data_IF_303495826839
#
_entry.id   IF_303495826839
#
_cell.length_a   1.000
_cell.length_b   1.000
_cell.length_c   1.000
_cell.angle_alpha   90.00
_cell.angle_beta   90.00
_cell.angle_gamma   90.00
#
_symmetry.space_group_name_H-M   'P 1'
#
loop_
_entity.id
_entity.type
_entity.pdbx_description
1 polymer ?
#
# COMPACT_ATOMS: atom_id res chain seq x y z
N UNK A 1 -24.56 18.66 -5.11
CA UNK A 1 -24.90 17.60 -6.09
C UNK A 1 -23.57 16.29 -6.83
N UNK A 2 -22.71 17.24 -7.34
CA UNK A 2 -21.51 15.76 -7.35
C UNK A 2 -21.05 15.32 -6.04
N UNK A 3 -20.83 16.08 -5.02
CA UNK A 3 -20.47 14.87 -3.90
C UNK A 3 -21.04 13.82 -3.13
N UNK A 4 -22.08 13.47 -3.58
CA UNK A 4 -23.47 12.46 -3.33
C UNK A 4 -23.22 11.73 -4.05
N UNK A 5 -22.55 11.66 -5.43
CA UNK A 5 -22.46 11.08 -6.34
C UNK A 5 -21.37 10.03 -6.29
N UNK A 6 -19.76 10.50 -5.67
CA UNK A 6 -18.64 9.94 -5.48
C UNK A 6 -18.89 8.91 -4.61
N UNK A 7 -19.68 9.14 -2.96
CA UNK A 7 -19.97 8.20 -2.33
C UNK A 7 -20.67 7.16 -2.55
N UNK A 8 -21.74 7.17 -3.34
CA UNK A 8 -22.25 6.11 -4.27
C UNK A 8 -21.32 5.32 -4.84
N UNK A 9 -20.63 5.59 -5.61
CA UNK A 9 -19.23 5.19 -6.63
C UNK A 9 -18.26 3.94 -5.69
N UNK A 10 -17.72 4.84 -4.84
CA UNK A 10 -16.63 4.19 -3.43
C UNK A 10 -17.70 3.04 -2.83
N UNK A 11 -18.73 3.41 -2.86
CA UNK A 11 -19.49 2.61 -1.76
C UNK A 11 -19.90 0.81 -2.78
N UNK A 12 -20.41 1.52 -3.50
CA UNK A 12 -20.67 0.33 -4.95
C UNK A 12 -19.75 -0.51 -5.08
N UNK A 13 -17.95 0.41 -5.16
CA UNK A 13 -16.82 -0.14 -5.51
C UNK A 13 -16.64 -0.96 -4.04
N UNK A 14 -16.52 -0.59 -3.11
CA UNK A 14 -16.44 -1.18 -1.70
C UNK A 14 -17.04 -2.31 -1.78
N UNK A 15 -18.72 -1.87 -2.15
CA UNK A 15 -19.54 -3.44 -1.80
C UNK A 15 -19.50 -4.27 -3.07
N UNK A 16 -18.67 -4.32 -4.34
CA UNK A 16 -18.17 -5.34 -5.84
C UNK A 16 -17.19 -5.98 -4.76
N UNK A 17 -16.24 -5.27 -4.33
CA UNK A 17 -14.98 -5.79 -3.56
C UNK A 17 -15.48 -6.77 -2.14
N UNK A 18 -16.60 -5.90 -1.54
CA UNK A 18 -17.08 -6.96 -0.36
C UNK A 18 -17.96 -8.40 -0.99
N UNK A 19 -18.47 -8.00 -1.96
CA UNK A 19 -19.04 -8.89 -2.91
C UNK A 19 -18.06 -9.97 -3.71
N UNK A 20 -17.22 -9.72 -3.52
CA UNK A 20 -16.41 -10.40 -4.15
C UNK A 20 -16.19 -11.76 -3.01
N UNK A 21 -16.17 -11.62 -2.29
CA UNK A 21 -15.90 -11.96 -1.00
C UNK A 21 -16.67 -13.57 -0.48
N UNK A 22 -18.05 -13.59 -1.64
CA UNK A 22 -19.31 -14.02 -1.05
C UNK A 22 -19.47 -15.27 -2.04
N UNK A 23 -19.40 -16.61 -1.68
CA UNK A 23 -19.41 -18.20 -1.94
C UNK A 23 -18.59 -18.37 -2.96
N UNK A 24 -17.59 -19.62 -3.00
CA UNK A 24 -17.21 -20.79 -3.18
C UNK A 24 -17.74 -21.66 -2.89
N UNK A 25 -19.03 -22.16 -3.53
CA UNK A 25 -19.72 -23.64 -3.30
C UNK A 25 -18.99 -24.34 -4.15
N UNK A 26 -17.79 -24.81 -4.63
CA UNK A 26 -17.60 -26.19 -5.11
C UNK A 26 -18.21 -27.28 -5.25
N UNK A 27 -19.01 -28.08 -5.57
CA UNK A 27 -18.87 -29.33 -5.25
C UNK A 27 -18.06 -30.03 -6.46
N UNK A 28 -17.53 -30.74 -5.53
CA UNK A 28 -16.24 -31.65 -6.59
C UNK A 28 -16.68 -32.75 -6.01
N UNK A 29 -17.09 -34.10 -5.96
CA UNK A 29 -16.99 -35.26 -5.73
C UNK A 29 -15.73 -35.67 -5.42
N UNK A 30 -14.77 -35.45 -4.35
CA UNK A 30 -13.25 -35.65 -4.03
C UNK A 30 -13.45 -36.54 -2.77
N UNK A 31 -12.01 -38.02 -2.31
CA UNK A 31 -12.41 -38.13 -1.31
C UNK A 31 -12.09 -36.93 -0.24
N UNK A 32 -12.58 -37.60 1.02
CA UNK A 32 -13.07 -36.89 2.06
C UNK A 32 -11.56 -35.94 2.60
N UNK A 33 -10.68 -36.59 2.21
CA UNK A 33 -8.84 -36.01 3.07
C UNK A 33 -8.77 -35.21 2.07
N UNK A 34 -9.12 -34.77 0.80
CA UNK A 34 -9.19 -33.71 -0.33
C UNK A 34 -9.84 -32.48 -0.35
N UNK A 35 -11.20 -33.18 -0.28
CA UNK A 35 -12.23 -32.30 0.37
C UNK A 35 -11.84 -31.35 1.21
N UNK A 36 -11.55 -31.73 2.22
CA UNK A 36 -10.79 -31.43 3.67
C UNK A 36 -9.89 -30.34 3.50
N UNK A 37 -8.89 -30.23 2.45
CA UNK A 37 -7.99 -29.68 1.99
C UNK A 37 -8.33 -28.35 1.09
N UNK A 38 -8.88 -28.83 0.12
CA UNK A 38 -9.48 -27.79 -0.77
C UNK A 38 -10.78 -27.02 -0.18
N UNK A 39 -11.43 -27.04 0.49
CA UNK A 39 -12.14 -26.37 1.80
C UNK A 39 -11.23 -25.11 2.73
N UNK A 40 -10.03 -25.35 3.12
CA UNK A 40 -9.36 -24.93 3.66
C UNK A 40 -8.41 -24.02 3.31
N UNK A 41 -8.01 -24.30 1.70
CA UNK A 41 -7.48 -23.32 0.65
C UNK A 41 -8.42 -22.42 0.69
N UNK A 42 -9.68 -22.91 0.42
CA UNK A 42 -10.69 -21.57 0.06
C UNK A 42 -11.13 -21.08 0.47
N UNK A 43 -11.10 -21.65 1.95
CA UNK A 43 -11.56 -20.16 3.79
C UNK A 43 -10.45 -19.60 3.47
N UNK A 44 -8.77 -19.77 3.48
CA UNK A 44 -7.84 -19.31 3.19
C UNK A 44 -8.07 -17.60 2.37
N UNK A 45 -8.40 -17.92 1.24
CA UNK A 45 -8.72 -16.94 0.15
C UNK A 45 -9.29 -16.26 0.37
N UNK A 46 -11.05 -16.87 0.43
CA UNK A 46 -11.99 -16.33 1.25
C UNK A 46 -12.05 -15.22 2.48
N UNK A 47 -10.98 -15.46 3.28
CA UNK A 47 -10.43 -14.53 4.38
C UNK A 47 -9.43 -13.78 4.18
N UNK A 48 -8.82 -13.38 2.89
CA UNK A 48 -7.92 -12.94 2.27
C UNK A 48 -6.66 -12.76 3.40
N UNK A 49 -6.05 -14.34 3.64
CA UNK A 49 -5.45 -14.73 4.56
C UNK A 49 -4.12 -15.37 3.42
N UNK A 50 -3.55 -14.36 3.12
CA UNK A 50 -1.82 -14.43 2.15
C UNK A 50 -1.07 -15.46 2.39
N UNK A 51 -0.77 -14.91 3.94
CA UNK A 51 0.65 -15.32 4.67
C UNK A 51 -0.04 -17.17 5.22
N UNK A 52 -1.03 -17.41 5.53
CA UNK A 52 -1.27 -18.58 5.87
C UNK A 52 -1.99 -19.62 4.61
N UNK A 53 -1.97 -18.92 3.60
CA UNK A 53 -2.70 -19.27 2.65
C UNK A 53 -1.14 -19.89 1.60
N UNK A 54 0.17 -18.93 2.17
CA UNK A 54 1.56 -19.59 1.32
C UNK A 54 2.20 -20.30 2.28
N UNK A 55 1.74 -20.68 3.48
CA UNK A 55 2.56 -21.63 4.54
C UNK A 55 1.39 -23.00 3.97
N UNK A 56 0.57 -22.43 3.59
CA UNK A 56 -0.25 -24.19 3.15
C UNK A 56 -0.13 -24.37 1.92
N UNK A 57 0.23 -23.67 1.08
CA UNK A 57 0.74 -24.19 0.22
C UNK A 57 1.85 -25.22 0.07
N UNK A 58 3.11 -24.48 0.74
CA UNK A 58 4.39 -24.97 1.20
C UNK A 58 4.46 -26.26 1.59
N UNK A 59 3.17 -26.64 2.68
CA UNK A 59 3.36 -27.38 3.64
C UNK A 59 2.47 -28.97 2.55
N UNK A 60 1.45 -28.19 1.92
CA UNK A 60 0.72 -28.99 1.11
C UNK A 60 1.03 -30.01 -0.10
N UNK A 61 1.30 -31.42 0.13
CA UNK A 61 1.69 -31.92 -1.52
C UNK A 61 0.88 -31.28 -2.61
N UNK A 62 1.57 -31.43 -3.26
CA UNK A 62 0.45 -30.52 -4.75
C UNK A 62 -0.30 -31.45 -5.67
N UNK A 63 -0.31 -32.65 -5.31
CA UNK A 63 -1.54 -33.31 -6.04
C UNK A 63 -2.59 -33.71 -5.08
N UNK A 64 -2.35 -32.92 -3.73
CA UNK A 64 -3.61 -32.72 -2.48
C UNK A 64 -4.74 -31.48 -2.73
N UNK A 65 -4.33 -30.60 -3.47
CA UNK A 65 -5.14 -29.40 -3.87
C UNK A 65 -5.62 -29.81 -5.41
N UNK A 66 -6.92 -29.14 -5.95
CA UNK A 66 -7.23 -29.66 -6.72
C UNK A 66 -6.57 -28.45 -7.93
N UNK A 67 -6.21 -28.88 -9.11
CA UNK A 67 -5.21 -27.48 -10.02
C UNK A 67 -6.06 -26.13 -10.16
N UNK A 68 -7.05 -26.03 -10.39
CA UNK A 68 -7.92 -24.99 -10.63
C UNK A 68 -7.70 -23.90 -8.92
N UNK A 69 -8.01 -24.68 -7.96
CA UNK A 69 -7.78 -24.07 -6.51
C UNK A 69 -6.20 -23.70 -5.98
N UNK A 70 -5.32 -24.52 -6.75
CA UNK A 70 -4.21 -24.53 -6.30
C UNK A 70 -3.45 -23.22 -7.67
N UNK A 71 -3.50 -23.45 -8.60
CA UNK A 71 -3.21 -22.14 -9.29
C UNK A 71 -3.68 -20.56 -8.94
N UNK A 72 -5.08 -20.90 -8.59
CA UNK A 72 -5.72 -19.69 -7.71
C UNK A 72 -5.01 -19.18 -6.67
N UNK A 73 -4.89 -19.93 -5.51
CA UNK A 73 -4.19 -19.74 -4.44
C UNK A 73 -2.83 -19.06 -4.60
N UNK A 74 -2.05 -19.59 -5.69
CA UNK A 74 -0.91 -19.30 -6.20
C UNK A 74 -0.65 -17.77 -7.03
N UNK A 75 -1.61 -17.70 -7.49
CA UNK A 75 -1.81 -16.44 -8.12
C UNK A 75 -1.82 -15.17 -7.18
N UNK A 76 -2.94 -15.50 -6.13
CA UNK A 76 -2.54 -14.56 -4.96
C UNK A 76 -1.95 -14.34 -4.25
N UNK A 77 -1.49 -15.18 -3.79
CA UNK A 77 0.05 -15.16 -2.96
C UNK A 77 1.08 -14.76 -3.87
N UNK A 78 1.69 -14.77 -5.32
CA UNK A 78 2.14 -13.77 -6.16
C UNK A 78 1.75 -12.77 -6.12
N UNK A 79 0.56 -12.20 -5.94
CA UNK A 79 0.33 -11.31 -6.37
C UNK A 79 0.90 -9.99 -4.88
N UNK A 80 0.05 -10.53 -4.10
CA UNK A 80 0.24 -10.11 -2.64
C UNK A 80 1.30 -9.95 -2.22
N UNK A 81 2.26 -10.97 -2.26
CA UNK A 81 3.41 -11.41 -1.99
C UNK A 81 4.47 -10.47 -2.76
N UNK A 82 4.25 -9.48 -3.63
CA UNK A 82 5.33 -9.01 -4.59
C UNK A 82 5.96 -9.83 -5.51
N UNK A 83 5.37 -10.74 -6.14
CA UNK A 83 6.33 -11.22 -6.95
C UNK A 83 5.72 -11.66 -8.82
N UNK A 84 5.40 -9.94 -8.80
CA UNK A 84 4.21 -10.01 -9.79
C UNK A 84 4.54 -10.47 -11.33
N UNK A 85 5.92 -11.32 -11.79
CA UNK A 85 6.09 -11.90 -12.92
C UNK A 85 5.74 -13.01 -12.82
N UNK A 86 6.01 -14.06 -11.53
CA UNK A 86 5.19 -15.26 -11.38
C UNK A 86 3.83 -15.22 -11.02
N UNK A 87 2.98 -14.06 -10.92
CA UNK A 87 1.34 -13.76 -10.96
C UNK A 87 1.38 -13.66 -12.07
N UNK A 88 1.87 -12.86 -12.99
CA UNK A 88 1.48 -12.71 -14.50
C UNK A 88 1.74 -14.28 -15.26
N UNK A 89 2.39 -14.91 -15.17
CA UNK A 89 2.17 -16.55 -15.58
C UNK A 89 1.50 -17.43 -14.80
N UNK A 90 0.55 -17.36 -13.79
CA UNK A 90 -0.39 -17.98 -13.52
C UNK A 90 -1.81 -17.38 -13.52
N UNK A 91 -1.74 -16.54 -13.54
CA UNK A 91 -2.84 -15.47 -13.90
C UNK A 91 -3.40 -15.66 -15.52
N UNK A 92 -2.29 -15.32 -16.47
CA UNK A 92 -2.46 -15.69 -17.45
C UNK A 92 -3.01 -17.44 -18.07
N UNK A 93 -2.56 -18.22 -17.61
CA UNK A 93 -3.09 -19.98 -17.17
C UNK A 93 -4.39 -19.78 -16.90
N UNK A 94 -4.43 -19.17 -15.46
CA UNK A 94 -6.02 -19.06 -14.98
C UNK A 94 -6.82 -18.35 -16.11
N UNK A 95 -6.87 -17.54 -16.85
CA UNK A 95 -7.50 -16.68 -17.96
C UNK A 95 -7.58 -17.29 -18.91
N UNK A 96 -6.93 -18.17 -19.56
CA UNK A 96 -6.64 -18.94 -20.96
C UNK A 96 -7.22 -20.53 -21.01
N UNK A 97 -7.37 -21.22 -19.35
CA UNK A 97 -7.56 -22.58 -19.45
C UNK A 97 -8.60 -22.47 -18.34
N UNK A 98 -8.88 -21.58 -17.23
CA UNK A 98 -10.47 -22.03 -16.31
C UNK A 98 -11.18 -21.25 -16.02
N UNK A 99 -11.87 -20.10 -17.14
CA UNK A 99 -12.74 -19.28 -17.45
C UNK A 99 -13.82 -19.56 -16.96
N UNK A 100 -14.19 -20.91 -16.61
CA UNK A 100 -15.70 -21.64 -16.94
C UNK A 100 -15.66 -21.65 -15.09
N UNK A 101 -14.14 -21.83 -14.40
CA UNK A 101 -14.45 -22.21 -12.83
C UNK A 101 -13.98 -20.71 -12.41
N UNK A 102 -13.65 -19.84 -13.03
CA UNK A 102 -13.88 -18.40 -12.56
C UNK A 102 -15.15 -17.92 -12.29
N UNK A 103 -15.59 -18.32 -13.42
CA UNK A 103 -17.24 -17.44 -13.57
C UNK A 103 -16.88 -15.85 -13.61
N UNK A 104 -17.27 -15.35 -11.95
CA UNK A 104 -17.81 -13.86 -12.20
C UNK A 104 -16.47 -13.31 -11.81
N UNK A 105 -15.51 -14.09 -10.93
CA UNK A 105 -14.44 -13.49 -11.08
C UNK A 105 -13.24 -13.60 -11.85
N UNK A 106 -13.62 -14.14 -13.27
CA UNK A 106 -13.15 -13.42 -14.19
C UNK A 106 -12.16 -12.09 -14.66
N UNK A 107 -13.06 -11.34 -14.52
CA UNK A 107 -13.13 -9.99 -14.00
C UNK A 107 -11.80 -9.20 -13.32
N UNK A 108 -11.98 -10.10 -12.47
CA UNK A 108 -10.96 -9.42 -11.93
C UNK A 108 -9.89 -10.63 -11.61
N UNK A 109 -9.36 -11.16 -11.74
CA UNK A 109 -8.70 -11.59 -12.60
C UNK A 109 -7.87 -11.21 -13.76
N UNK A 110 -8.77 -10.64 -14.61
CA UNK A 110 -8.07 -9.41 -15.39
C UNK A 110 -7.50 -8.13 -15.24
N UNK A 111 -8.33 -7.72 -14.02
CA UNK A 111 -7.42 -6.50 -13.33
C UNK A 111 -6.51 -6.74 -12.12
N UNK A 112 -6.14 -7.87 -12.15
CA UNK A 112 -5.16 -8.22 -11.50
C UNK A 112 -3.78 -8.39 -12.00
N UNK A 113 -4.12 -9.12 -13.37
CA UNK A 113 -2.88 -9.59 -14.42
C UNK A 113 -2.99 -8.21 -14.81
N UNK A 114 -3.84 -6.93 -15.40
CA UNK A 114 -2.97 -6.03 -15.67
C UNK A 114 -1.98 -5.57 -14.53
N UNK A 115 -2.66 -4.77 -13.12
CA UNK A 115 -1.66 -4.75 -12.26
C UNK A 115 -0.30 -5.30 -12.41
N UNK A 116 -0.45 -6.55 -12.35
CA UNK A 116 1.12 -7.42 -12.60
C UNK A 116 1.88 -6.92 -13.16
N UNK A 117 1.45 -6.86 -14.19
CA UNK A 117 1.99 -6.30 -15.98
C UNK A 117 2.45 -5.21 -15.66
N UNK A 118 1.80 -4.38 -15.49
CA UNK A 118 2.33 -2.83 -15.16
C UNK A 118 3.59 -2.62 -14.02
N UNK A 119 3.12 -3.43 -13.01
CA UNK A 119 4.46 -3.51 -11.75
C UNK A 119 5.69 -4.67 -12.62
N UNK A 120 5.88 -5.12 -13.58
CA UNK A 120 7.11 -5.34 -14.01
C UNK A 120 7.12 -4.60 -15.65
N UNK A 121 6.62 -3.50 -15.80
CA UNK A 121 6.60 -2.26 -16.87
C UNK A 121 6.21 -2.72 -18.28
N UNK A 122 5.48 -3.94 -18.22
CA UNK A 122 4.50 -4.30 -19.76
C UNK A 122 3.49 -3.26 -19.68
N UNK A 123 3.33 -2.06 -19.24
CA UNK A 123 2.20 -0.72 -19.41
C UNK A 123 1.51 -1.07 -20.58
N UNK A 124 1.66 -1.60 -21.60
CA UNK A 124 1.41 -1.73 -22.80
C UNK A 124 -0.15 -2.68 -23.18
N UNK A 125 0.75 -4.01 -22.29
CA UNK A 125 -0.45 -5.29 -22.03
C UNK A 125 -1.17 -5.20 -21.04
N UNK A 126 -0.64 -4.08 -20.01
CA UNK A 126 -1.89 -4.07 -18.72
C UNK A 126 -3.02 -3.14 -19.78
N UNK A 127 -2.48 -2.51 -20.36
CA UNK A 127 -3.29 -1.15 -21.43
C UNK A 127 -4.49 -1.66 -21.96
N UNK A 128 -3.94 -2.99 -23.32
CA UNK A 128 -4.77 -3.66 -23.81
C UNK A 128 -6.31 -4.32 -22.74
N UNK A 129 -5.56 -4.67 -21.74
CA UNK A 129 -6.39 -6.15 -21.01
C UNK A 129 -7.70 -4.60 -20.24
N UNK A 130 -7.32 -3.98 -20.02
CA UNK A 130 -8.40 -2.77 -19.48
C UNK A 130 -8.85 -2.28 -20.50
N UNK A 131 -8.51 -1.82 -21.20
CA UNK A 131 -8.86 -1.77 -22.59
C UNK A 131 -10.17 -2.35 -23.05
N UNK A 132 -9.87 -3.86 -22.94
CA UNK A 132 -10.67 -4.43 -23.65
C UNK A 132 -11.71 -4.96 -22.63
N UNK A 133 -11.59 -5.07 -21.19
CA UNK A 133 -12.19 -5.20 -20.21
C UNK A 133 -13.45 -3.55 -20.30
N UNK A 134 -13.17 -2.59 -20.16
CA UNK A 134 -13.33 -1.61 -20.47
C UNK A 134 -15.06 -1.56 -21.49
N UNK A 135 -14.58 -2.12 -23.09
CA UNK A 135 -15.46 -2.22 -24.49
C UNK A 135 -16.30 -3.41 -23.90
N UNK A 136 -15.98 -4.72 -23.46
CA UNK A 136 -16.72 -5.21 -23.14
C UNK A 136 -18.11 -4.85 -22.25
N UNK A 137 -17.58 -4.56 -21.60
CA UNK A 137 -18.39 -4.29 -19.91
C UNK A 137 -19.73 -3.13 -20.28
N UNK A 138 -19.02 -2.19 -21.37
CA UNK A 138 -19.95 -0.50 -22.25
C UNK A 138 -20.87 -1.34 -23.09
N UNK A 139 -20.22 -2.89 -24.18
CA UNK A 139 -21.15 -3.79 -24.79
C UNK A 139 -21.99 -4.05 -23.99
N UNK A 140 -22.32 -4.38 -22.94
CA UNK A 140 -23.13 -5.36 -21.79
C UNK A 140 -23.59 -4.24 -21.21
N UNK A 141 -23.68 -3.16 -21.48
CA UNK A 141 -24.63 -2.40 -21.03
C UNK A 141 -24.11 -1.30 -18.96
N UNK A 142 -22.93 -1.68 -19.02
CA UNK A 142 -22.68 -1.83 -17.21
C UNK A 142 -22.88 -0.51 -16.84
N UNK A 143 -23.26 0.25 -15.82
CA UNK A 143 -23.42 1.60 -15.70
C UNK A 143 -21.67 2.02 -16.14
N UNK A 144 -21.52 3.41 -17.07
CA UNK A 144 -20.46 4.23 -17.41
C UNK A 144 -19.34 4.61 -16.08
N UNK A 145 -20.72 4.85 -14.92
CA UNK A 145 -19.82 5.25 -13.41
C UNK A 145 -18.51 4.31 -12.79
N UNK A 146 -18.70 3.02 -13.47
CA UNK A 146 -18.24 1.77 -12.72
C UNK A 146 -17.10 1.40 -13.69
N UNK A 147 -17.28 1.60 -15.02
CA UNK A 147 -16.57 1.43 -16.04
C UNK A 147 -15.43 2.28 -16.53
N UNK A 148 -15.81 3.83 -16.35
CA UNK A 148 -14.82 4.47 -16.68
C UNK A 148 -13.28 4.65 -16.01
N UNK A 149 -13.45 3.89 -15.06
CA UNK A 149 -11.82 3.47 -14.56
C UNK A 149 -10.84 3.11 -14.47
N UNK A 150 -11.39 1.92 -15.68
CA UNK A 150 -10.80 0.87 -15.76
C UNK A 150 -10.01 1.56 -17.36
N UNK A 151 -11.04 2.86 -18.37
CA UNK A 151 -10.38 3.59 -19.60
C UNK A 151 -9.42 4.32 -19.04
N UNK A 152 -9.75 4.85 -17.86
CA UNK A 152 -8.57 6.27 -17.51
C UNK A 152 -7.74 5.22 -16.76
N UNK A 153 -7.91 4.19 -16.28
CA UNK A 153 -5.91 3.49 -16.10
C UNK A 153 -5.48 2.30 -17.06
N UNK A 154 -6.33 2.89 -17.55
CA UNK A 154 -5.71 2.28 -19.69
C UNK A 154 -5.17 3.32 -20.38
N UNK A 155 -5.36 4.40 -20.32
CA UNK A 155 -5.26 5.71 -20.66
C UNK A 155 -3.54 6.25 -19.99
N UNK A 156 -3.56 5.81 -18.06
CA UNK A 156 -2.51 5.99 -18.02
C UNK A 156 -1.40 5.09 -17.77
N UNK A 157 -1.68 4.12 -18.26
CA UNK A 157 -0.76 2.53 -18.97
C UNK A 157 -0.17 3.34 -20.14
N UNK A 158 -0.84 3.71 -21.15
CA UNK A 158 -0.63 4.27 -22.26
C UNK A 158 0.73 5.38 -22.41
N UNK A 159 0.11 5.92 -21.52
CA UNK A 159 0.94 7.50 -21.50
C UNK A 159 2.43 6.62 -20.48
N UNK A 160 2.37 6.32 -19.70
CA UNK A 160 3.35 5.46 -19.00
C UNK A 160 3.75 4.66 -20.30
N UNK A 161 3.86 3.80 -20.46
CA UNK A 161 4.57 3.12 -22.03
C UNK A 161 4.82 3.80 -22.66
N UNK A 162 4.44 4.99 -22.98
CA UNK A 162 5.18 6.26 -24.39
C UNK A 162 6.39 6.89 -23.72
N UNK A 163 6.40 6.58 -22.43
CA UNK A 163 8.09 7.49 -21.85
C UNK A 163 9.54 6.34 -21.79
N UNK A 164 9.17 4.85 -22.18
CA UNK A 164 10.19 4.08 -22.07
C UNK A 164 10.17 2.85 -21.03
N UNK A 165 11.44 2.79 -20.79
CA UNK A 165 11.72 1.72 -19.14
C UNK A 165 11.56 2.92 -18.17
N UNK A 166 10.44 2.98 -16.99
CA UNK A 166 10.75 3.62 -16.53
C UNK A 166 11.87 3.14 -15.19
N UNK A 167 12.18 3.98 -14.25
CA UNK A 167 12.47 3.52 -13.12
C UNK A 167 13.91 3.12 -13.67
N UNK A 168 14.64 3.18 -14.59
CA UNK A 168 15.78 2.89 -15.16
C UNK A 168 17.16 3.25 -14.25
N UNK A 169 17.74 2.44 -13.63
CA UNK A 169 18.72 2.62 -12.67
C UNK A 169 20.28 2.91 -13.81
N UNK A 170 20.46 3.97 -13.12
CA UNK A 170 22.02 4.58 -13.54
C UNK A 170 22.94 4.53 -13.02
N UNK A 171 22.50 3.14 -11.69
CA UNK A 171 23.48 3.66 -10.67
C UNK A 171 24.40 2.06 -10.89
N UNK A 172 25.42 1.73 -10.02
CA UNK A 172 25.78 0.01 -9.73
C UNK A 172 24.68 -0.35 -8.78
N UNK A 173 25.08 -1.85 -8.78
CA UNK A 173 24.83 -2.63 -7.44
C UNK A 173 25.81 -2.78 -6.64
N UNK A 174 25.51 -1.50 -5.54
CA UNK A 174 26.74 -1.73 -4.35
C UNK A 174 25.81 -1.44 -2.78
N UNK A 175 26.39 -1.58 -1.88
CA UNK A 175 25.60 -0.79 -0.77
C UNK A 175 25.69 1.16 -0.58
N UNK A 176 24.82 1.26 -0.39
CA UNK A 176 24.20 2.81 -0.32
C UNK A 176 24.01 2.93 1.14
N UNK A 177 24.77 4.27 1.65
CA UNK A 177 24.09 5.05 2.73
C UNK A 177 24.04 6.09 3.06
N UNK A 178 23.01 6.85 2.99
CA UNK A 178 22.54 8.02 2.96
C UNK A 178 21.88 8.70 4.25
N UNK A 179 22.66 10.05 4.34
CA UNK A 179 21.94 10.45 5.55
C UNK A 179 20.28 10.38 5.86
N UNK A 180 20.29 10.30 6.70
CA UNK A 180 18.71 10.22 7.32
C UNK A 180 18.73 11.25 7.93
N UNK A 181 17.51 12.92 7.43
CA UNK A 181 17.14 13.47 8.18
C UNK A 181 15.83 13.31 8.97
N UNK A 182 15.77 13.48 10.49
CA UNK A 182 15.22 13.35 11.29
C UNK A 182 14.67 14.91 11.64
N UNK A 183 13.73 15.20 10.94
CA UNK A 183 12.68 16.49 10.83
C UNK A 183 11.39 16.90 11.83
N UNK A 184 11.66 17.64 12.86
CA UNK A 184 10.66 17.92 13.79
C UNK A 184 9.89 19.30 13.46
N UNK A 185 8.77 18.55 12.77
CA UNK A 185 7.97 19.77 12.66
C UNK A 185 6.62 19.93 13.53
N UNK A 186 7.00 20.56 15.13
CA UNK A 186 6.81 20.94 16.44
C UNK A 186 5.60 19.07 16.90
N UNK A 187 6.57 18.86 17.03
CA UNK A 187 6.95 17.10 17.86
C UNK A 187 6.41 16.09 16.81
N UNK A 188 6.04 16.35 15.63
CA UNK A 188 6.24 15.02 14.60
C UNK A 188 7.76 14.83 13.54
N UNK A 189 7.79 13.68 13.84
CA UNK A 189 8.86 14.03 13.33
C UNK A 189 8.67 13.33 11.66
N UNK A 190 9.21 13.74 11.02
CA UNK A 190 8.92 13.02 9.36
C UNK A 190 11.07 12.29 9.05
N UNK A 191 10.78 11.49 7.81
CA UNK A 191 12.34 11.16 7.50
C UNK A 191 12.35 12.11 6.33
N UNK A 192 13.31 12.16 5.91
CA UNK A 192 13.41 12.74 4.67
C UNK A 192 15.22 12.92 4.55
N UNK A 193 15.30 12.57 2.84
CA UNK A 193 16.73 12.43 2.46
C UNK A 193 17.03 13.92 1.02
N UNK A 194 18.96 13.93 1.27
CA UNK A 194 18.96 14.64 0.41
C UNK A 194 19.01 14.20 -1.32
N UNK A 195 18.76 14.44 -2.24
CA UNK A 195 19.42 14.31 -3.63
C UNK A 195 18.92 15.47 -4.37
N UNK A 196 18.38 15.19 -5.90
CA UNK A 196 18.15 15.83 -7.02
C UNK A 196 16.94 15.53 -7.95
N UNK A 197 16.24 16.36 -8.31
CA UNK A 197 15.11 16.25 -9.37
C UNK A 197 15.98 16.75 -10.80
N UNK A 198 16.14 16.28 -11.84
CA UNK A 198 16.87 16.55 -13.25
C UNK A 198 17.92 17.41 -12.95
N UNK A 199 18.66 17.24 -12.04
CA UNK A 199 20.39 17.58 -11.56
C UNK A 199 20.12 19.18 -10.77
N UNK A 200 19.02 19.44 -10.42
CA UNK A 200 18.66 20.14 -9.02
C UNK A 200 18.34 19.75 -8.02
N UNK A 201 19.25 20.07 -6.92
CA UNK A 201 19.07 19.96 -5.76
C UNK A 201 17.82 20.03 -4.90
N UNK A 202 17.76 18.96 -3.80
CA UNK A 202 16.22 19.27 -3.47
C UNK A 202 16.51 18.33 -1.93
N UNK A 203 15.55 18.13 -1.53
CA UNK A 203 14.89 17.40 -0.01
C UNK A 203 13.33 16.64 -0.33
N UNK A 204 13.85 15.45 -0.43
CA UNK A 204 12.64 14.19 -0.04
C UNK A 204 12.25 13.62 0.46
N UNK A 205 11.00 13.74 0.76
CA UNK A 205 9.97 13.02 2.10
C UNK A 205 9.77 11.71 1.72
N UNK A 206 10.99 10.53 2.38
CA UNK A 206 10.35 9.46 2.58
C UNK A 206 9.27 9.22 3.20
N UNK A 207 8.13 8.25 2.09
CA UNK A 207 6.79 7.90 2.68
C UNK A 207 6.48 6.78 1.92
N UNK A 208 6.42 5.91 3.04
CA UNK A 208 5.85 4.14 2.71
C UNK A 208 4.29 4.61 2.78
N UNK A 209 3.74 5.06 3.00
CA UNK A 209 2.15 4.97 3.00
C UNK A 209 1.45 5.70 1.44
N UNK A 210 3.05 6.63 0.86
CA UNK A 210 2.58 6.55 -0.88
C UNK A 210 2.45 5.69 -1.65
N UNK A 211 1.78 5.42 -2.21
CA UNK A 211 1.59 4.27 -3.55
C UNK A 211 2.07 4.71 -4.74
N UNK A 212 2.44 6.09 -4.80
CA UNK A 212 3.19 6.59 -5.68
C UNK A 212 4.11 7.67 -5.49
N UNK A 213 5.16 8.01 -6.26
CA UNK A 213 5.89 9.31 -5.96
C UNK A 213 5.01 11.03 -6.27
N UNK A 214 4.93 11.93 -5.40
CA UNK A 214 4.07 13.36 -5.57
C UNK A 214 5.18 14.31 -5.15
N UNK A 215 4.36 14.93 -6.14
CA UNK A 215 4.57 16.65 -6.08
C UNK A 215 4.02 17.16 -6.69
N UNK A 216 4.61 18.60 -5.96
CA UNK A 216 3.24 20.03 -6.31
C UNK A 216 3.64 20.63 -7.79
N UNK A 217 2.35 21.33 -8.66
CA UNK A 217 2.55 22.02 -9.33
C UNK A 217 3.56 23.04 -9.77
N UNK A 218 3.69 23.49 -8.52
CA UNK A 218 5.09 24.40 -8.62
C UNK A 218 6.17 24.10 -8.72
N UNK A 219 6.97 22.93 -7.78
CA UNK A 219 7.78 22.27 -7.73
C UNK A 219 7.95 21.48 -9.26
N UNK A 220 6.76 21.04 -9.43
CA UNK A 220 7.53 20.24 -10.75
C UNK A 220 7.75 21.12 -12.11
N UNK A 221 7.14 22.13 -12.00
CA UNK A 221 7.90 23.00 -13.29
C UNK A 221 8.83 23.64 -12.40
N UNK A 222 9.41 23.88 -11.43
CA UNK A 222 11.08 24.16 -11.01
C UNK A 222 11.69 23.49 -11.35
N UNK A 223 11.43 22.09 -11.40
CA UNK A 223 12.60 21.05 -11.62
C UNK A 223 11.65 20.25 -13.40
N UNK A 224 11.16 20.80 -13.82
CA UNK A 224 11.51 21.28 -15.39
C UNK A 224 10.46 19.35 -15.72
N UNK A 225 9.88 19.12 -14.60
CA UNK A 225 8.65 17.86 -15.47
C UNK A 225 8.59 17.50 -16.17
N UNK A 226 8.41 16.66 -17.40
CA UNK A 226 7.69 16.56 -18.05
C UNK A 226 6.02 16.02 -18.08
N UNK A 227 5.53 16.87 -18.53
CA UNK A 227 3.46 16.43 -18.09
C UNK A 227 3.54 15.64 -19.16
N UNK A 228 2.80 14.65 -18.81
CA UNK A 228 2.02 13.49 -19.49
C UNK A 228 0.57 13.85 -19.53
N UNK A 229 0.24 13.73 -20.75
CA UNK A 229 -1.66 13.63 -21.00
C UNK A 229 -2.27 12.25 -20.28
N UNK A 230 -2.17 12.40 -19.38
CA UNK A 230 -2.72 11.58 -18.35
C UNK A 230 -3.29 11.97 -17.20
N UNK A 231 -4.74 12.26 -17.00
CA UNK A 231 -5.03 12.15 -15.51
C UNK A 231 -4.70 11.40 -14.65
N UNK A 232 -4.25 11.54 -12.93
CA UNK A 232 -4.77 10.71 -12.00
C UNK A 232 -5.39 11.10 -10.73
N UNK A 233 -6.29 10.21 -10.16
CA UNK A 233 -6.81 10.15 -8.84
C UNK A 233 -6.09 9.98 -7.97
N UNK A 234 -5.69 10.69 -6.90
CA UNK A 234 -4.77 10.25 -5.77
C UNK A 234 -5.56 10.49 -4.47
N UNK A 235 -5.42 9.29 -3.68
CA UNK A 235 -6.90 8.90 -2.49
C UNK A 235 -5.99 9.39 -1.39
N UNK A 236 -6.43 10.26 -0.36
CA UNK A 236 -5.45 10.47 0.89
C UNK A 236 -6.55 10.79 1.94
N UNK A 237 -6.16 11.01 3.13
CA UNK A 237 -6.99 11.15 4.54
C UNK A 237 -8.38 12.02 3.88
N UNK A 238 -8.08 13.49 3.31
CA UNK A 238 -9.27 13.77 3.11
C UNK A 238 -10.38 13.87 2.09
N UNK A 239 -10.05 12.64 1.60
CA UNK A 239 -10.50 12.03 0.22
C UNK A 239 -10.05 11.89 -1.23
N UNK A 240 -10.68 12.32 -2.31
CA UNK A 240 -9.71 11.82 -3.89
C UNK A 240 -9.55 13.16 -4.06
N UNK A 241 -8.50 13.62 -4.91
CA UNK A 241 -7.56 14.61 -5.49
C UNK A 241 -7.37 14.16 -7.00
N UNK A 242 -7.84 15.07 -7.60
CA UNK A 242 -7.49 14.80 -9.26
C UNK A 242 -6.07 15.39 -9.85
N UNK A 243 -5.13 15.36 -10.28
CA UNK A 243 -4.01 15.69 -10.38
C UNK A 243 -3.69 15.19 -12.22
N UNK A 244 -1.91 15.39 -12.53
CA UNK A 244 -1.24 14.99 -13.63
C UNK A 244 -0.49 14.02 -13.68
N UNK A 245 0.19 13.44 -14.43
CA UNK A 245 1.28 12.61 -14.16
C UNK A 245 2.39 13.60 -15.03
N UNK A 246 3.67 13.45 -14.29
CA UNK A 246 4.83 14.09 -14.66
C UNK A 246 6.06 13.05 -15.02
N UNK A 247 6.92 13.39 -15.49
CA UNK A 247 8.17 12.52 -15.92
C UNK A 247 9.17 13.41 -15.08
N UNK A 248 10.12 12.67 -14.23
CA UNK A 248 11.43 13.45 -14.22
C UNK A 248 12.72 12.59 -15.10
N UNK A 249 13.27 13.58 -15.80
CA UNK A 249 14.27 12.59 -16.75
C UNK A 249 15.15 12.10 -16.20
N UNK A 250 15.73 12.39 -14.68
CA UNK A 250 16.56 12.04 -13.44
C UNK A 250 16.38 12.48 -12.27
N UNK A 251 16.05 11.20 -11.50
CA UNK A 251 15.82 11.11 -10.10
C UNK A 251 17.58 10.96 -9.28
N UNK A 252 17.48 11.64 -8.27
CA UNK A 252 18.81 11.10 -7.73
C UNK A 252 18.55 11.16 -5.89
N UNK A 253 18.84 10.19 -5.43
CA UNK A 253 19.38 10.11 -4.16
C UNK A 253 20.45 9.28 -3.38
N UNK A 254 21.21 9.70 -2.63
CA UNK A 254 22.52 9.44 -2.61
C UNK A 254 23.12 9.50 -3.51
N UNK A 255 24.00 8.14 -3.68
CA UNK A 255 24.69 7.69 -4.84
C UNK A 255 23.85 7.02 -5.97
N UNK A 256 22.65 6.75 -5.31
CA UNK A 256 21.34 6.09 -6.67
C UNK A 256 21.56 7.21 -7.54
N UNK A 257 20.75 6.85 -8.86
CA UNK A 257 20.41 7.74 -9.96
C UNK A 257 19.18 6.57 -10.75
N UNK A 258 18.29 7.00 -11.21
CA UNK A 258 17.14 6.79 -11.98
C UNK A 258 16.60 7.42 -13.21
N UNK A 259 16.63 7.13 -14.20
CA UNK A 259 16.05 7.92 -14.93
C UNK A 259 14.61 7.63 -15.34
N UNK A 260 13.64 8.46 -16.29
CA UNK A 260 12.41 8.56 -16.31
C UNK A 260 11.28 7.88 -15.31
N UNK A 261 11.53 8.67 -13.94
CA UNK A 261 10.33 8.54 -12.77
C UNK A 261 9.22 9.13 -13.13
N UNK A 262 8.47 8.95 -13.18
CA UNK A 262 6.94 9.04 -12.61
C UNK A 262 7.06 9.71 -11.51
N UNK A 263 6.00 11.21 -11.35
CA UNK A 263 5.49 11.52 -9.95
C UNK A 263 4.24 11.76 -10.12
N UNK A 264 3.50 11.79 -9.55
CA UNK A 264 1.38 12.46 -9.31
C UNK A 264 1.54 13.94 -9.13
N UNK A 265 1.17 14.89 -9.96
CA UNK A 265 1.39 15.99 -9.88
C UNK A 265 0.34 16.97 -8.74
N UNK A 266 0.06 16.99 -7.63
CA UNK A 266 -1.15 17.14 -6.99
C UNK A 266 -1.02 18.55 -5.99
N UNK A 267 -1.55 19.35 -6.45
CA UNK A 267 -2.03 20.47 -5.59
C UNK A 267 -2.54 20.04 -4.18
N UNK A 268 -1.36 19.95 -3.19
CA UNK A 268 -1.51 19.54 -1.37
C UNK A 268 -2.76 20.63 -0.78
N UNK A 269 -3.12 21.80 -1.64
CA UNK A 269 -3.68 23.08 -0.46
C UNK A 269 -5.35 22.04 -0.54
N UNK A 270 -5.84 22.40 1.10
CA UNK A 270 -6.92 21.34 1.59
C UNK A 270 -8.33 21.71 1.65
N UNK A 271 -8.16 23.87 0.87
CA UNK A 271 -9.29 24.38 1.22
C UNK A 271 -9.73 24.61 2.37
N UNK A 272 -8.90 23.98 3.51
CA UNK A 272 -8.38 24.73 5.36
C UNK A 272 -7.60 25.80 5.29
N UNK A 273 -7.96 26.98 5.84
CA UNK A 273 -6.71 28.35 5.57
C UNK A 273 -5.60 27.55 6.49
N UNK A 274 -6.12 27.15 7.88
CA UNK A 274 -5.46 27.18 9.06
C UNK A 274 -4.30 25.57 8.26
N UNK A 275 -4.60 24.50 7.47
CA UNK A 275 -4.00 23.80 7.18
C UNK A 275 -3.02 24.22 6.21
N UNK A 276 -4.03 24.84 5.50
CA UNK A 276 -3.16 25.62 4.08
C UNK A 276 -1.89 26.37 4.35
N UNK A 277 -2.51 27.32 5.18
CA UNK A 277 -0.91 27.96 5.83
C UNK A 277 -0.03 27.19 6.61
N UNK A 278 -0.27 26.33 6.90
CA UNK A 278 0.65 25.34 7.68
C UNK A 278 1.47 24.44 6.51
N UNK A 279 0.89 24.27 5.31
CA UNK A 279 1.63 23.26 4.34
C UNK A 279 2.17 24.73 3.64
N UNK A 280 1.95 25.29 3.64
CA UNK A 280 2.57 26.88 2.69
C UNK A 280 3.73 27.55 3.71
N UNK A 281 3.92 27.00 5.08
CA UNK A 281 5.10 27.74 5.88
C UNK A 281 6.23 26.79 6.22
N UNK A 282 5.32 24.90 5.88
CA UNK A 282 6.35 23.96 5.91
C UNK A 282 6.90 23.89 4.27
N UNK A 283 6.42 24.22 3.28
CA UNK A 283 6.58 23.59 2.22
C UNK A 283 7.04 21.87 1.69
N UNK A 284 5.67 21.37 1.52
CA UNK A 284 5.96 19.97 1.62
C UNK A 284 7.34 19.55 0.66
N UNK A 285 7.83 18.93 1.01
CA UNK A 285 9.20 18.42 0.00
C UNK A 285 8.46 16.84 -1.12
N UNK A 286 9.15 16.82 -2.23
CA UNK A 286 8.64 16.46 -3.06
C UNK A 286 8.56 14.79 -2.22
N UNK A 287 7.78 13.44 -2.33
CA UNK A 287 7.74 12.63 -1.64
C UNK A 287 7.92 11.00 -2.68
N UNK A 288 8.58 10.97 -2.30
CA UNK A 288 9.30 9.73 -2.66
C UNK A 288 8.47 8.18 -2.09
N UNK A 289 7.79 7.52 -3.12
CA UNK A 289 7.25 6.73 -2.67
C UNK A 289 7.70 5.26 -2.79
N UNK A 290 6.49 4.71 -2.62
CA UNK A 290 6.62 2.90 -2.99
C UNK A 290 7.37 2.61 -4.05
N UNK A 291 7.20 3.15 -5.59
CA UNK A 291 8.05 2.99 -6.68
C UNK A 291 8.93 2.98 -6.44
N UNK A 292 9.76 3.59 -6.21
CA UNK A 292 11.52 3.91 -6.08
C UNK A 292 11.63 2.89 -4.88
N UNK A 293 11.06 3.15 -3.67
CA UNK A 293 11.85 1.77 -2.71
C UNK A 293 11.62 0.52 -3.04
N UNK A 294 10.55 0.35 -4.11
CA UNK A 294 10.96 -1.23 -4.41
C UNK A 294 11.80 -1.69 -5.57
N UNK A 295 12.45 -0.62 -6.19
CA UNK A 295 13.15 -0.54 -6.50
C UNK A 295 14.64 -0.63 -5.90
N UNK A 296 15.04 -0.10 -4.21
CA UNK A 296 15.42 -0.70 -4.08
C UNK A 296 15.93 -1.88 -3.28
N UNK A 297 14.65 -2.56 -3.34
CA UNK A 297 14.32 -3.99 -3.08
C UNK A 297 14.41 -4.15 -1.26
N UNK A 298 15.48 -4.05 -0.54
CA UNK A 298 15.45 -3.62 0.64
C UNK A 298 15.94 -2.67 1.22
N UNK A 299 15.54 -1.78 2.45
CA UNK A 299 15.97 -0.58 2.93
C UNK A 299 15.93 -0.74 4.74
N UNK A 300 16.90 -0.72 5.11
CA UNK A 300 17.39 -0.92 6.29
C UNK A 300 17.23 0.66 6.75
N UNK A 301 16.21 0.99 7.51
CA UNK A 301 16.00 2.67 8.46
C UNK A 301 16.95 2.48 9.69
N UNK A 302 18.39 2.92 10.10
CA UNK A 302 19.51 3.01 11.09
C UNK A 302 19.16 4.41 11.82
N UNK A 303 18.49 3.90 12.38
CA UNK A 303 18.10 5.21 13.90
C UNK A 303 19.09 5.90 14.53
N UNK A 304 20.19 4.15 15.24
CA UNK A 304 21.21 4.81 16.07
C UNK A 304 22.30 5.70 14.96
N UNK A 305 22.27 5.43 13.62
CA UNK A 305 23.30 5.91 12.62
C UNK A 305 22.57 7.26 12.16
N UNK A 306 21.44 7.18 12.00
CA UNK A 306 20.68 8.03 11.44
C UNK A 306 21.04 7.93 9.63
N UNK A 307 21.12 7.05 9.16
CA UNK A 307 21.19 6.43 8.17
C UNK A 307 19.94 5.96 7.46
N UNK A 308 19.84 5.96 6.36
CA UNK A 308 18.95 4.53 5.07
C UNK A 308 20.05 4.14 4.69
N UNK A 309 20.01 2.40 4.81
CA UNK A 309 21.04 1.77 4.00
C UNK A 309 20.37 0.85 3.23
N UNK A 310 20.81 0.79 1.66
CA UNK A 310 20.52 -0.08 0.80
C UNK A 310 21.78 -0.92 0.70
N UNK A 311 21.72 -2.25 1.02
CA UNK A 311 22.81 -3.57 0.82
C UNK A 311 22.66 -3.63 -0.49
N UNK A 312 23.68 -4.63 -1.07
CA UNK A 312 24.22 -5.16 -1.94
C UNK A 312 23.23 -6.42 -2.16
N UNK A 313 23.14 -7.42 -0.24
CA UNK A 313 22.68 -8.28 -0.73
C UNK A 313 21.89 -8.14 0.04
N UNK A 314 20.87 -8.56 0.09
CA UNK A 314 19.70 -8.56 0.75
C UNK A 314 19.60 -9.50 1.51
N UNK A 315 19.03 -9.00 3.11
CA UNK A 315 18.62 -9.86 4.27
C UNK A 315 17.83 -11.02 3.96
N UNK A 316 17.87 -12.22 5.09
CA UNK A 316 16.63 -13.33 4.81
C UNK A 316 16.02 -12.93 5.82
N UNK A 317 14.66 -13.56 5.90
CA UNK A 317 13.68 -13.63 6.55
C UNK A 317 14.52 -14.23 8.22
N UNK A 318 14.49 -13.73 9.30
CA UNK A 318 15.14 -14.92 10.51
C UNK A 318 14.20 -16.47 10.70
N UNK A 319 12.74 -16.00 10.40
CA UNK A 319 11.95 -17.09 10.56
C UNK A 319 11.18 -17.66 9.03
N UNK A 320 11.88 -17.00 7.92
CA UNK A 320 11.19 -17.81 6.78
C UNK A 320 10.14 -17.63 5.84
N UNK A 321 9.56 -16.51 6.87
CA UNK A 321 8.37 -16.25 6.09
C UNK A 321 8.04 -14.82 6.12
N UNK A 322 7.50 -14.54 5.34
CA UNK A 322 6.43 -13.16 5.06
C UNK A 322 5.77 -12.62 6.46
N UNK A 323 5.89 -10.88 6.19
CA UNK A 323 4.91 -10.68 7.26
C UNK A 323 4.64 -9.20 6.68
N UNK A 324 4.46 -8.66 5.52
CA UNK A 324 4.27 -8.17 4.86
C UNK A 324 3.69 -8.22 3.19
N UNK A 325 2.52 -7.45 2.92
CA UNK A 325 1.66 -7.71 1.90
C UNK A 325 1.90 -6.38 1.33
N UNK A 326 1.79 -6.40 -0.50
CA UNK A 326 1.82 -5.57 -0.84
C UNK A 326 -0.18 -5.46 -1.19
N UNK A 327 -0.89 -3.79 -0.88
CA UNK A 327 -2.12 -4.10 -0.99
C UNK A 327 -2.90 -3.75 -2.43
N UNK A 328 -3.92 -4.22 -2.57
CA UNK A 328 -4.68 -3.56 -3.91
C UNK A 328 -4.76 -1.67 -4.52
N UNK A 329 -4.11 -1.60 -3.32
CA UNK A 329 -4.34 -0.16 -3.16
C UNK A 329 -3.04 0.37 -3.30
N UNK A 330 -1.68 -0.26 -3.49
CA UNK A 330 -0.07 -0.20 -3.70
C UNK A 330 0.16 -0.06 -2.54
N UNK A 331 -0.32 -0.01 -1.28
CA UNK A 331 -0.07 0.42 -0.03
C UNK A 331 1.02 -0.59 0.66
N UNK A 332 1.63 -0.71 1.30
CA UNK A 332 2.48 -2.15 2.69
C UNK A 332 1.63 -2.15 3.66
N UNK A 333 1.06 -3.08 4.37
CA UNK A 333 0.31 -3.81 5.13
C UNK A 333 1.13 -4.91 6.08
N UNK A 334 1.72 -4.35 7.09
CA UNK A 334 2.32 -5.38 8.21
C UNK A 334 1.21 -6.14 8.35
N UNK A 335 1.73 -8.09 9.01
CA UNK A 335 1.19 -8.36 9.78
C UNK A 335 1.68 -8.40 11.19
N UNK A 336 1.18 -8.27 12.64
CA UNK A 336 1.91 -7.89 13.16
C UNK A 336 0.42 -8.93 14.83
N UNK A 337 1.14 -8.48 15.65
CA UNK A 337 0.61 -9.20 17.21
C UNK A 337 0.76 -7.79 17.82
N UNK A 338 -0.59 -7.40 18.53
CA UNK A 338 -0.71 -6.26 19.53
C UNK A 338 -0.59 -6.78 20.79
N UNK A 339 -0.44 -6.04 21.64
CA UNK A 339 -0.63 -6.28 23.05
C UNK A 339 -0.04 -7.76 23.59
N UNK A 340 -0.96 -8.93 24.07
CA UNK A 340 -0.90 -10.00 24.94
C UNK A 340 -1.37 -11.48 23.37
N UNK A 341 -1.44 -10.83 22.13
CA UNK A 341 -1.66 -11.85 21.45
C UNK A 341 -2.43 -11.35 20.42
N UNK A 342 -3.01 -10.16 20.44
CA UNK A 342 -4.32 -10.15 19.11
C UNK A 342 -3.52 -9.78 17.86
N UNK A 343 -3.89 -11.11 16.95
CA UNK A 343 -3.22 -10.35 15.32
C UNK A 343 -3.67 -9.53 14.97
N UNK A 344 -2.99 -8.45 14.42
CA UNK A 344 -3.59 -6.83 13.40
C UNK A 344 -2.76 -7.16 12.18
N UNK A 345 -3.43 -6.40 11.29
CA UNK A 345 -3.15 -6.10 10.41
C UNK A 345 -3.13 -4.36 10.13
N UNK A 346 -1.85 -3.83 10.16
CA UNK A 346 -1.47 -2.52 9.89
C UNK A 346 -0.95 -2.13 8.81
N UNK A 347 -1.42 -0.80 8.29
CA UNK A 347 -0.86 -0.36 6.80
C UNK A 347 0.62 0.83 7.62
N UNK A 348 1.51 0.14 6.77
CA UNK A 348 2.61 0.88 7.41
C UNK A 348 2.58 2.49 6.25
N UNK A 349 2.85 3.30 7.03
CA UNK A 349 3.17 4.39 6.81
C UNK A 349 4.49 5.04 7.15
N UNK A 350 5.10 5.78 6.77
CA UNK A 350 6.41 6.86 7.44
C UNK A 350 5.90 7.96 6.79
N UNK A 351 5.01 8.14 6.28
CA UNK A 351 4.80 9.46 5.66
C UNK A 351 3.57 9.75 7.29
N UNK A 352 3.18 9.12 8.07
CA UNK A 352 2.65 9.05 9.45
C UNK A 352 3.35 9.34 10.48
N UNK A 353 3.16 10.34 11.41
CA UNK A 353 4.17 9.81 12.70
C UNK A 353 3.74 9.19 13.84
N UNK A 354 2.16 9.55 13.75
CA UNK A 354 1.39 8.29 15.08
C UNK A 354 0.98 7.31 14.48
N UNK A 355 1.22 6.19 15.41
CA UNK A 355 0.65 4.58 15.47
C UNK A 355 -0.54 5.30 16.43
N UNK A 356 -1.54 4.29 15.18
CA UNK A 356 -2.99 4.73 16.03
C UNK A 356 -3.62 2.92 15.55
N UNK A 357 -5.05 3.17 16.09
CA UNK A 357 -5.84 1.89 15.19
C UNK A 357 -6.58 2.36 14.66
N UNK A 358 -7.51 1.44 13.86
CA UNK A 358 -8.52 2.19 13.05
C UNK A 358 -10.17 1.21 13.61
N UNK A 359 -11.07 1.71 12.79
CA UNK A 359 -12.14 1.08 13.61
C UNK A 359 -12.49 -0.34 13.44
N UNK A 360 -11.90 -0.96 12.39
CA UNK A 360 -11.68 -2.21 12.31
C UNK A 360 -11.17 -2.81 13.67
N UNK A 361 -10.29 -2.40 14.62
CA UNK A 361 -9.71 -2.66 15.39
C UNK A 361 -11.27 -2.17 16.52
N UNK A 362 -10.78 -1.10 16.23
CA UNK A 362 -12.11 -0.49 17.54
C UNK A 362 -13.65 -1.81 17.74
N UNK A 363 -14.10 -2.19 16.40
CA UNK A 363 -15.19 -2.75 16.43
C UNK A 363 -14.84 -4.26 16.93
N UNK A 364 -13.76 -4.77 17.02
CA UNK A 364 -13.67 -6.00 17.60
C UNK A 364 -13.41 -5.85 18.54
N UNK A 365 -12.45 -4.74 19.37
CA UNK A 365 -12.59 -4.40 20.86
C UNK A 365 -13.29 -3.52 21.94
N UNK A 366 -13.94 -3.15 21.08
CA UNK A 366 -15.03 -2.27 21.30
C UNK A 366 -15.55 -2.31 22.99
N UNK A 367 -15.50 -3.02 24.00
CA UNK A 367 -15.57 -3.27 25.40
C UNK A 367 -14.35 -3.16 25.96
N UNK A 368 -13.25 -3.46 25.69
CA UNK A 368 -12.08 -3.24 26.62
C UNK A 368 -11.58 -1.80 25.86
N UNK A 369 -11.95 -0.93 24.84
CA UNK A 369 -11.42 0.39 24.60
C UNK A 369 -12.74 0.90 25.24
N UNK A 370 -13.58 0.83 25.03
CA UNK A 370 -14.51 1.40 25.92
C UNK A 370 -14.42 1.47 27.35
N UNK A 371 -13.95 0.37 27.95
CA UNK A 371 -14.07 0.58 29.63
C UNK A 371 -12.49 0.81 30.21
N UNK A 372 -11.16 1.24 29.26
CA UNK A 372 -10.10 1.70 29.59
C UNK A 372 -9.56 2.75 28.88
N UNK A 373 -10.11 3.36 27.70
CA UNK A 373 -9.83 4.09 27.45
C UNK A 373 -10.55 6.07 27.60
N UNK A 374 -9.51 7.10 27.64
CA UNK A 374 -10.08 8.43 27.69
C UNK A 374 -10.27 8.74 26.16
N UNK A 375 -11.96 9.69 26.65
CA UNK A 375 -12.28 10.28 24.95
C UNK A 375 -11.40 11.30 24.57
N UNK A 376 -11.13 11.14 23.27
CA UNK A 376 -10.30 12.15 22.08
C UNK A 376 -10.56 12.11 21.04
N UNK A 377 -9.73 13.30 20.32
CA UNK A 377 -9.99 13.05 19.30
C UNK A 377 -8.92 12.83 18.22
N UNK A 378 -9.06 12.66 17.26
CA UNK A 378 -7.84 12.36 16.13
C UNK A 378 -8.02 13.38 14.94
N UNK A 379 -7.12 14.47 15.06
CA UNK A 379 -7.42 15.31 13.37
C UNK A 379 -5.72 14.91 13.03
N UNK A 380 -6.50 14.29 11.26
CA UNK A 380 -5.48 14.03 10.26
C UNK A 380 -5.79 15.26 8.88
N UNK A 381 -4.77 15.33 8.95
CA UNK A 381 -4.14 16.73 7.37
C UNK A 381 -3.55 15.70 6.01
N UNK A 382 -3.95 15.58 5.41
CA UNK A 382 -3.33 15.20 3.75
C UNK A 382 -3.74 15.55 2.40
N UNK A 383 -3.91 14.61 1.75
CA UNK A 383 -4.25 14.96 0.73
C UNK A 383 -5.66 14.77 0.59
N UNK A 384 -6.82 15.97 -0.08
CA UNK A 384 -8.16 15.67 -0.67
C UNK A 384 -9.02 16.71 1.07
N UNK A 385 -7.65 17.08 2.08
CA UNK A 385 -8.70 17.63 3.54
C UNK A 385 -8.21 17.39 5.02
N UNK A 386 -8.52 17.83 5.25
CA UNK A 386 -8.71 17.57 7.08
C UNK A 386 -10.09 16.30 7.16
N UNK A 387 -9.14 15.62 8.15
CA UNK A 387 -10.67 14.52 8.80
C UNK A 387 -10.42 14.80 10.24
N UNK A 388 -11.75 15.07 11.56
CA UNK A 388 -11.34 14.82 12.72
C UNK A 388 -12.49 13.84 13.20
N UNK A 389 -11.73 13.01 13.91
CA UNK A 389 -12.65 11.81 14.29
C UNK A 389 -12.86 11.70 15.43
N UNK A 390 -13.91 10.85 16.29
CA UNK A 390 -13.53 10.94 17.79
C UNK A 390 -13.20 9.40 17.82
N UNK A 391 -11.63 9.51 19.08
CA UNK A 391 -11.34 8.38 19.26
C UNK A 391 -11.12 8.11 20.71
N UNK A 392 -10.52 7.07 21.05
CA UNK A 392 -10.29 6.76 22.76
C UNK A 392 -8.77 6.87 22.82
N UNK A 393 -8.44 7.54 23.68
CA UNK A 393 -6.89 6.91 24.14
C UNK A 393 -6.76 6.22 25.22
N UNK A 394 -5.83 5.32 24.66
CA UNK A 394 -5.47 3.79 25.28
C UNK A 394 -4.00 4.36 26.12
N UNK A 395 -3.44 3.89 27.10
CA UNK A 395 -2.71 4.39 27.87
C UNK A 395 -0.96 3.65 27.02
N UNK A 396 -1.12 2.35 26.89
CA UNK A 396 -0.12 1.92 26.25
C UNK A 396 -0.55 0.43 25.63
N UNK A 397 0.14 0.77 24.42
CA UNK A 397 -0.04 -0.33 23.72
C UNK A 397 1.09 -1.32 22.73
N UNK A 398 1.39 -2.37 22.98
CA UNK A 398 2.84 -3.01 22.46
C UNK A 398 2.09 -3.48 20.79
N UNK A 399 3.51 -3.29 20.10
CA UNK A 399 3.03 -3.56 18.98
C UNK A 399 4.43 -4.76 18.62
N UNK A 400 4.33 -5.38 17.88
CA UNK A 400 5.54 -6.57 17.80
C UNK A 400 5.87 -6.64 16.06
N UNK A 401 7.06 -6.18 16.14
CA UNK A 401 7.58 -5.69 14.67
C UNK A 401 8.72 -7.08 14.12
N UNK A 402 8.95 -8.00 13.74
CA UNK A 402 9.37 -9.45 13.50
C UNK A 402 9.58 -9.53 15.15
N UNK A 403 10.88 -9.46 15.41
CA UNK A 403 11.45 -10.36 17.16
C UNK A 403 11.17 -9.09 18.10
N UNK A 404 11.27 -7.61 17.47
CA UNK A 404 11.28 -5.97 18.05
C UNK A 404 9.74 -5.88 18.66
N UNK A 405 9.95 -5.43 19.66
CA UNK A 405 8.52 -4.78 20.36
C UNK A 405 8.58 -3.36 21.15
N UNK A 406 8.02 -2.46 19.84
CA UNK A 406 7.58 -1.18 20.47
C UNK A 406 6.45 -1.00 20.94
N UNK A 407 6.73 -0.49 22.49
CA UNK A 407 6.10 0.21 23.88
C UNK A 407 5.45 1.77 23.23
N UNK A 408 4.31 1.72 22.77
CA UNK A 408 3.84 3.26 22.21
C UNK A 408 2.49 3.80 23.35
N UNK A 409 2.98 4.86 23.88
CA UNK A 409 2.05 5.53 24.95
C UNK A 409 1.09 6.24 24.92
N UNK A 410 0.04 6.44 25.02
CA UNK A 410 -1.11 7.36 24.58
C UNK A 410 -1.72 6.90 22.99
N UNK A 411 -2.47 5.58 22.68
CA UNK A 411 -2.12 4.79 21.33
C UNK A 411 -3.77 5.48 21.28
N UNK A 412 -4.33 6.40 19.89
CA UNK A 412 -5.49 6.31 19.40
C UNK A 412 -6.31 5.50 19.16
N UNK A 413 -7.56 4.99 19.14
CA UNK A 413 -8.59 4.30 18.29
C UNK A 413 -9.09 4.40 18.19
N UNK A 414 -9.27 5.06 16.92
CA UNK A 414 -10.45 5.99 15.92
C UNK A 414 -11.48 4.93 15.79
N UNK A 415 -12.98 5.55 16.06
CA UNK A 415 -13.94 4.63 16.25
C UNK A 415 -14.86 5.06 14.90
N UNK A 416 -14.29 5.64 13.73
CA UNK A 416 -14.97 5.79 12.49
C UNK A 416 -15.84 7.04 12.32
N UNK A 417 -16.29 7.37 13.60
CA UNK A 417 -16.90 8.33 13.79
C UNK A 417 -16.76 10.17 13.39
N UNK A 418 -16.92 10.75 12.20
CA UNK A 418 -16.38 11.62 12.20
C UNK A 418 -17.39 13.29 12.89
N UNK A 419 -16.29 13.93 13.71
CA UNK A 419 -16.67 15.02 14.55
C UNK A 419 -17.62 16.10 13.94
N UNK A 420 -17.50 16.26 12.61
CA UNK A 420 -18.22 17.69 11.62
C UNK A 420 -19.07 17.11 11.43
N UNK A 421 -19.42 16.27 10.85
CA UNK A 421 -20.59 14.78 10.15
C UNK A 421 -21.41 14.33 10.77
N UNK A 422 -20.54 14.11 12.19
CA UNK A 422 -21.66 12.85 12.67
C UNK A 422 -21.94 11.47 12.08
N UNK A 423 -21.15 11.27 11.02
CA UNK A 423 -21.38 10.25 10.07
C UNK A 423 -20.25 9.11 10.43
N UNK A 424 -20.68 7.79 10.03
CA UNK A 424 -19.48 6.38 10.11
C UNK A 424 -18.93 6.85 8.62
N UNK A 425 -17.39 7.13 8.78
CA UNK A 425 -16.58 7.48 8.05
C UNK A 425 -16.55 5.71 7.09
N UNK A 426 -16.11 5.31 6.21
CA UNK A 426 -15.88 4.29 5.40
C UNK A 426 -14.84 3.49 6.17
N UNK A 427 -15.36 2.23 6.17
CA UNK A 427 -14.62 0.83 7.06
C UNK A 427 -13.19 1.25 6.20
N UNK A 428 -11.76 0.97 7.02
CA UNK A 428 -10.92 0.64 6.36
C UNK A 428 -11.05 -0.63 6.49
N UNK A 429 -10.30 -1.90 6.15
CA UNK A 429 -10.26 -2.85 6.37
C UNK A 429 -8.78 -3.62 6.90
N UNK A 430 -8.16 -2.21 7.07
CA UNK A 430 -6.59 -2.33 7.93
C UNK A 430 -7.08 -1.72 9.36
N UNK A 431 -6.22 -2.83 10.72
CA UNK A 431 -6.61 -2.33 11.94
C UNK A 431 -6.24 -1.05 12.39
N UNK A 432 -4.93 -0.60 12.01
CA UNK A 432 -4.59 0.29 12.23
C UNK A 432 -3.21 0.98 11.32
N UNK A 433 -2.50 2.34 11.58
CA UNK A 433 -1.67 2.70 10.91
C UNK A 433 -0.18 2.20 12.19
N UNK A 434 1.06 1.96 11.48
CA UNK A 434 2.34 1.78 12.01
C UNK A 434 3.01 3.23 11.17
N UNK A 435 3.04 3.61 12.30
CA UNK A 435 3.98 5.13 12.09
C UNK A 435 5.31 5.47 12.87
N UNK A 436 6.19 6.22 12.57
CA UNK A 436 7.42 6.67 13.06
C UNK A 436 7.60 6.28 14.09
N UNK A 437 6.55 6.91 14.97
CA UNK A 437 6.93 6.79 16.64
C UNK A 437 7.14 5.72 17.24
N UNK A 438 5.90 4.30 16.65
CA UNK A 438 6.93 2.97 16.61
C UNK A 438 8.06 2.75 16.10
N UNK A 439 8.71 2.96 14.97
CA UNK A 439 10.24 2.55 14.58
C UNK A 439 10.88 3.12 14.89
N UNK A 440 11.01 4.42 15.40
CA UNK A 440 12.41 4.98 16.10
C UNK A 440 11.90 4.04 17.60
N UNK A 441 11.73 3.18 18.05
CA UNK A 441 12.10 2.70 19.05
C UNK A 441 12.83 1.71 18.95
N UNK A 442 13.80 1.50 18.30
CA UNK A 442 14.31 0.56 17.58
C UNK A 442 15.67 1.58 17.26
N UNK A 443 16.68 0.51 16.80
CA UNK A 443 18.34 1.06 16.85
C UNK A 443 18.20 1.07 15.04
N UNK A 444 17.14 -0.16 14.46
CA UNK A 444 17.39 -0.23 13.31
C UNK A 444 16.03 -1.07 12.87
N UNK A 445 15.42 -0.78 11.89
CA UNK A 445 14.29 -1.45 10.94
C UNK A 445 14.67 -2.01 9.78
N UNK A 446 14.61 -3.09 9.43
CA UNK A 446 14.92 -3.34 8.06
C UNK A 446 13.47 -4.23 7.28
N UNK A 447 13.28 -3.20 6.17
CA UNK A 447 12.15 -3.17 5.57
C UNK A 447 12.53 -4.23 3.81
N UNK A 448 12.61 -4.94 4.00
CA UNK A 448 13.05 -6.12 2.66
C UNK A 448 11.50 -6.11 2.03
N UNK A 449 11.27 -5.72 0.76
CA UNK A 449 10.28 -5.60 -0.28
C UNK A 449 10.45 -7.15 -1.20
N UNK A 450 11.99 -7.24 -1.46
CA UNK A 450 12.09 -8.71 -2.11
C UNK A 450 10.91 -10.12 -1.81
N UNK A 451 11.26 -9.81 -0.36
CA UNK A 451 10.83 -11.24 0.60
C UNK A 451 9.43 -10.89 1.32
N UNK A 452 9.54 -9.30 1.30
CA UNK A 452 7.87 -8.87 1.77
C UNK A 452 8.33 -9.27 3.15
N UNK A 453 9.42 -8.84 3.69
CA UNK A 453 9.27 -9.02 5.62
C UNK A 453 9.49 -7.47 6.46
N UNK A 454 9.25 -7.36 7.56
CA UNK A 454 9.99 -6.21 8.36
C UNK A 454 10.46 -6.86 9.11
N UNK A 455 11.68 -6.53 9.99
CA UNK A 455 12.82 -6.85 11.03
C UNK A 455 12.74 -5.42 11.98
N UNK A 456 12.73 -5.28 13.02
CA UNK A 456 12.97 -4.28 13.58
C UNK A 456 13.99 -4.97 15.05
N UNK A 457 15.10 -4.27 15.02
CA UNK A 457 16.46 -4.48 15.67
C UNK A 457 16.49 -3.76 17.12
N UNK A 458 16.14 -3.78 18.46
CA UNK A 458 16.15 -2.86 19.62
C UNK A 458 17.95 -2.48 19.77
N UNK A 459 17.71 -1.54 20.69
CA UNK A 459 18.82 -0.56 20.71
C UNK A 459 19.75 -1.45 21.89
N UNK A 460 21.02 -1.74 21.90
CA UNK A 460 21.89 -2.48 23.06
C UNK A 460 21.23 -2.11 24.18
N UNK A 461 20.98 -3.28 25.18
CA UNK A 461 20.99 -2.51 26.62
C UNK A 461 22.42 -1.97 26.73
N UNK A 462 22.10 -0.46 27.33
CA UNK A 462 22.95 0.39 28.18
C UNK A 462 23.81 -0.65 29.23
N UNK A 463 24.68 -1.10 28.83
CA UNK A 463 25.57 -2.04 30.41
C UNK A 463 25.84 -0.90 31.47
#
# INVERSE_FOLDING_TARGET
MRKIYWKGVRRKADKLIERVIVVFSLFVSMSMQAQNVDERIASLINQSNWFELEQALKETPANSISPFLRQLATAMTHHYLNRPDSACVVLSDLLGNHQQELGDHTMNMVILLSTNLARTGHYNDAAGLLQSLYDQLTALGTDSTLTVAYRDQAQQYRALAACGALYRPLHKSDEYRIPMVIDDKGGQHSIEMDGSINGREERFLFDTGAGGNLITPELAKKYGLRSLDADITVGGVGGLKQGDYAIADTLRIGGMAWVNVPFAVIDTRTGHDEADKFSEKFQLPPVIGLPVMFCMQEIQLDFEHRELIIPTIQTSSPWGKSNLLRTDTEGLQLKTTVDTGHPAYLHFDTGSYYTYMQPAWYNRHQKEVDSAGVPDSLRMAGIGGVAITRTYRLPQMKFHIGNGIATIDSVKVNTGIDLHTGQMQSHDTEDGVLGLNALEKFSKVIINLKDMYMEAIPYAEKQ
#
